data_IF_564040594639
#
_entry.id   IF_564040594639
#
_cell.length_a   1.000
_cell.length_b   1.000
_cell.length_c   1.000
_cell.angle_alpha   90.00
_cell.angle_beta   90.00
_cell.angle_gamma   90.00
#
_symmetry.space_group_name_H-M   'P 1'
#
loop_
_entity.id
_entity.type
_entity.pdbx_description
1 polymer ?
#
# COMPACT_ATOMS: atom_id res chain seq x y z
N UNK A 1 -20.73 8.29 10.69
CA UNK A 1 -20.49 6.93 10.87
C UNK A 1 -19.65 6.24 9.76
N UNK A 2 -18.98 5.53 10.11
CA UNK A 2 -17.33 5.22 8.81
C UNK A 2 -18.80 4.08 8.47
N UNK A 3 -18.71 4.02 6.82
CA UNK A 3 -19.73 2.93 6.49
C UNK A 3 -18.57 1.82 5.71
N UNK A 4 -18.80 0.79 5.68
CA UNK A 4 -18.43 -0.24 4.95
C UNK A 4 -18.90 -0.25 3.28
N UNK A 5 -17.61 0.03 2.60
CA UNK A 5 -17.78 -0.07 0.88
C UNK A 5 -17.67 -1.43 0.59
N UNK A 6 -18.17 -1.74 -0.43
CA UNK A 6 -17.49 -2.81 -1.48
C UNK A 6 -16.79 -2.97 -2.39
N UNK A 7 -15.81 -3.61 -2.21
CA UNK A 7 -15.03 -3.21 -3.37
C UNK A 7 -14.86 -4.95 -3.99
N UNK A 8 -14.83 -4.68 -5.15
CA UNK A 8 -14.34 -5.89 -5.99
C UNK A 8 -13.03 -5.88 -6.32
N UNK A 9 -12.44 -7.50 -6.13
CA UNK A 9 -10.55 -7.94 -6.28
C UNK A 9 -10.73 -7.59 -7.87
N UNK A 10 -9.87 -6.79 -8.61
CA UNK A 10 -9.23 -6.83 -9.55
C UNK A 10 -7.94 -7.33 -10.23
N UNK A 11 -7.31 -7.49 -9.29
CA UNK A 11 -6.10 -8.18 -9.49
C UNK A 11 -5.38 -8.88 -7.62
N UNK A 12 -4.89 -10.10 -8.11
CA UNK A 12 -3.83 -10.83 -6.92
C UNK A 12 -2.61 -11.32 -7.34
N UNK A 13 -1.59 -10.66 -6.96
CA UNK A 13 -0.37 -10.91 -6.95
C UNK A 13 0.23 -11.85 -5.82
N UNK A 14 0.66 -13.29 -5.78
CA UNK A 14 2.17 -13.46 -4.79
C UNK A 14 3.13 -13.89 -4.85
N UNK A 15 3.90 -13.03 -4.52
CA UNK A 15 5.23 -12.69 -4.22
C UNK A 15 5.89 -14.26 -4.07
N UNK A 16 5.41 -14.32 -3.07
CA UNK A 16 5.77 -15.74 -2.27
C UNK A 16 5.07 -16.45 -1.42
N UNK A 17 5.41 -17.58 -0.99
CA UNK A 17 4.29 -18.71 -0.26
C UNK A 17 3.87 -18.00 1.38
N UNK A 18 4.37 -17.02 1.58
CA UNK A 18 4.39 -15.68 2.84
C UNK A 18 3.51 -14.27 2.40
N UNK A 19 3.41 -14.15 0.81
CA UNK A 19 3.09 -12.48 0.91
C UNK A 19 2.26 -12.17 -0.47
N UNK A 20 2.05 -11.56 -0.21
CA UNK A 20 0.81 -11.70 -1.72
C UNK A 20 0.44 -9.91 -1.47
N UNK A 21 0.00 -9.40 -2.62
CA UNK A 21 -0.65 -8.31 -2.64
C UNK A 21 -1.95 -8.41 -3.88
N UNK A 22 -3.16 -7.44 -3.48
CA UNK A 22 -4.13 -7.34 -4.37
C UNK A 22 -4.49 -5.70 -4.49
N UNK A 23 -5.17 -5.62 -5.57
CA UNK A 23 -6.12 -4.30 -6.00
C UNK A 23 -6.90 -5.03 -6.07
N UNK A 24 -8.05 -3.23 -5.59
CA UNK A 24 -9.54 -3.65 -5.62
C UNK A 24 -10.10 -2.42 -6.36
N UNK A 25 -11.20 -2.22 -6.50
CA UNK A 25 -12.19 -1.21 -7.83
C UNK A 25 -11.62 -0.03 -6.23
N UNK A 26 -12.22 1.52 -6.70
CA UNK A 26 -12.05 2.48 -5.44
C UNK A 26 -13.62 3.04 -5.40
N UNK A 27 -14.15 2.92 -4.45
CA UNK A 27 -15.44 3.78 -4.51
C UNK A 27 -15.13 5.32 -5.05
N UNK A 28 -15.74 6.53 -5.52
CA UNK A 28 -15.42 7.44 -5.81
C UNK A 28 -15.59 8.60 -4.95
N UNK A 29 -16.15 7.95 -3.97
CA UNK A 29 -16.21 8.93 -2.93
C UNK A 29 -15.01 8.46 -1.69
N UNK A 30 -13.91 7.50 -1.46
CA UNK A 30 -12.73 7.39 -1.18
C UNK A 30 -11.97 8.45 -1.13
N UNK A 31 -11.83 9.21 0.19
CA UNK A 31 -10.46 9.82 -0.21
C UNK A 31 -9.20 9.49 0.66
N UNK A 32 -7.91 9.81 0.76
CA UNK A 32 -6.69 9.03 1.15
C UNK A 32 -5.63 10.10 0.79
N UNK A 33 -5.00 10.07 2.03
CA UNK A 33 -3.70 10.78 1.91
C UNK A 33 -2.18 9.73 1.94
N UNK A 34 -1.24 10.07 1.12
CA UNK A 34 -0.29 8.94 0.79
C UNK A 34 -0.05 8.76 2.19
N UNK A 35 0.48 7.30 2.70
CA UNK A 35 0.85 6.77 3.70
C UNK A 35 -0.54 6.37 4.61
N UNK A 36 -1.71 6.67 4.43
CA UNK A 36 -2.89 6.62 5.33
C UNK A 36 -3.18 5.03 5.62
N UNK A 37 -3.69 4.52 6.03
CA UNK A 37 -4.69 3.33 5.88
C UNK A 37 -5.16 2.71 6.36
N UNK A 38 -6.82 2.09 5.85
CA UNK A 38 -7.87 1.91 5.97
C UNK A 38 -8.00 0.19 6.95
N UNK A 39 -9.27 -0.01 7.53
CA UNK A 39 -9.57 -1.36 8.07
C UNK A 39 -10.34 -1.97 6.33
N UNK A 40 -9.85 -3.07 6.36
CA UNK A 40 -10.38 -3.84 5.34
C UNK A 40 -10.62 -5.25 5.64
N UNK A 41 -11.65 -5.93 5.11
CA UNK A 41 -11.35 -7.58 5.64
C UNK A 41 -12.52 -7.92 4.94
N UNK A 42 -13.30 -9.38 4.92
CA UNK A 42 -14.43 -10.20 4.61
C UNK A 42 -15.13 -10.40 5.81
N UNK A 43 -16.82 -10.61 4.64
CA UNK A 43 -17.59 -10.72 5.57
C UNK A 43 -17.62 -12.28 6.62
N UNK A 44 -17.75 -12.88 7.40
CA UNK A 44 -17.49 -14.18 8.19
C UNK A 44 -18.81 -14.02 8.60
N UNK A 45 -19.90 -14.86 8.78
CA UNK A 45 -20.86 -15.69 9.23
C UNK A 45 -21.97 -13.97 9.61
N UNK A 46 -21.59 -13.35 8.71
CA UNK A 46 -22.74 -12.43 8.85
C UNK A 46 -22.09 -11.65 9.06
N UNK A 47 -20.85 -11.19 9.49
CA UNK A 47 -19.97 -10.20 10.75
C UNK A 47 -19.10 -9.67 9.60
N UNK A 48 -18.93 -8.54 9.82
CA UNK A 48 -17.54 -7.91 8.99
C UNK A 48 -16.43 -8.89 10.02
N UNK A 49 -15.22 -9.14 9.50
CA UNK A 49 -13.77 -9.29 10.32
C UNK A 49 -12.92 -8.56 9.26
N UNK A 50 -12.46 -6.91 10.37
CA UNK A 50 -11.69 -6.01 9.45
C UNK A 50 -10.37 -6.59 10.22
N UNK A 51 -9.29 -5.54 9.52
CA UNK A 51 -7.79 -5.22 10.09
C UNK A 51 -7.42 -4.18 9.35
N UNK A 52 -6.55 -3.41 9.71
CA UNK A 52 -5.98 -2.02 9.25
C UNK A 52 -5.01 -2.45 8.24
N UNK A 53 -4.90 -1.89 7.20
CA UNK A 53 -4.22 -2.02 6.27
C UNK A 53 -3.83 -0.88 5.55
N UNK A 54 -2.57 -0.42 5.68
CA UNK A 54 -2.00 0.48 4.76
C UNK A 54 -2.18 1.03 3.01
N UNK A 55 -2.66 1.65 2.65
CA UNK A 55 -2.66 1.58 1.11
C UNK A 55 -1.11 1.28 0.68
N UNK A 56 -1.30 0.79 -0.39
CA UNK A 56 0.36 0.72 -1.09
C UNK A 56 0.21 1.47 -2.76
N UNK A 57 -0.60 1.69 -2.92
CA UNK A 57 -1.41 2.39 -4.14
C UNK A 57 -1.17 3.86 -3.73
N UNK A 58 -1.24 4.90 -5.23
CA UNK A 58 -0.50 6.63 -4.78
C UNK A 58 -2.72 6.66 -4.53
N UNK A 59 -2.29 8.27 -3.60
CA UNK A 59 -3.72 8.53 -3.73
C UNK A 59 -4.43 9.12 -5.11
N UNK A 60 -3.90 9.56 -6.24
CA UNK A 60 -4.51 9.82 -7.59
C UNK A 60 -5.04 8.32 -8.16
N UNK A 61 -4.49 7.19 -8.09
CA UNK A 61 -4.59 5.87 -8.51
C UNK A 61 -6.52 5.27 -8.53
N UNK A 62 -6.63 4.73 -9.29
CA UNK A 62 -8.21 4.42 -9.62
C UNK A 62 -8.27 3.73 -8.71
N UNK A 63 -7.34 2.83 -8.18
CA UNK A 63 -7.78 1.60 -7.78
C UNK A 63 -6.87 0.97 -6.39
N UNK A 64 -7.44 0.91 -5.39
CA UNK A 64 -7.12 0.49 -4.18
C UNK A 64 -5.89 -0.55 -4.46
N UNK A 65 -4.69 -0.56 -3.60
CA UNK A 65 -3.75 -1.95 -3.81
C UNK A 65 -3.58 -1.99 -1.61
N UNK A 66 -3.37 -3.32 -1.51
CA UNK A 66 -2.98 -3.66 -0.34
C UNK A 66 -1.74 -4.60 -0.54
N UNK A 67 -1.03 -4.23 0.72
CA UNK A 67 0.14 -5.79 0.65
C UNK A 67 0.06 -6.29 2.08
N UNK A 68 -0.10 -8.07 1.70
CA UNK A 68 0.01 -8.70 3.00
C UNK A 68 0.72 -9.62 3.18
N UNK A 69 0.50 -10.08 4.20
CA UNK A 69 1.40 -11.49 4.71
C UNK A 69 0.37 -12.80 4.70
N UNK A 70 0.63 -14.10 4.65
CA UNK A 70 -0.25 -14.82 5.02
C UNK A 70 0.42 -15.41 5.84
N UNK A 71 -0.80 -15.18 7.23
CA UNK A 71 -0.90 -16.29 8.28
C UNK A 71 -1.27 -16.96 8.16
N UNK A 72 -1.16 -18.44 8.50
CA UNK A 72 -1.79 -19.67 8.26
C UNK A 72 -3.06 -19.76 9.02
N UNK A 73 -3.01 -19.33 10.44
CA UNK A 73 -3.84 -19.34 11.36
C UNK A 73 -4.32 -17.88 11.84
N UNK A 74 -4.06 -17.10 10.68
CA UNK A 74 -5.00 -15.58 11.35
C UNK A 74 -6.27 -15.78 10.79
N UNK A 75 -6.97 -14.78 11.79
CA UNK A 75 -8.41 -15.13 11.64
C UNK A 75 -8.84 -14.11 10.12
N UNK A 76 -8.22 -13.16 9.37
CA UNK A 76 -8.51 -12.31 8.58
C UNK A 76 -7.39 -13.48 7.71
N UNK A 77 -6.46 -13.04 7.39
CA UNK A 77 -5.24 -13.53 6.49
C UNK A 77 -5.49 -14.79 5.59
N UNK A 78 -5.75 -15.97 6.69
CA UNK A 78 -5.77 -17.05 6.26
C UNK A 78 -6.92 -17.50 4.85
N UNK A 79 -7.95 -16.48 4.85
CA UNK A 79 -8.80 -16.55 3.82
C UNK A 79 -8.66 -15.85 3.22
N UNK A 80 -8.42 -14.27 3.17
CA UNK A 80 -7.77 -13.29 2.33
C UNK A 80 -6.85 -13.79 1.39
N UNK A 81 -5.81 -14.18 1.57
CA UNK A 81 -4.61 -14.90 0.85
C UNK A 81 -5.62 -15.88 -0.39
N UNK A 82 -6.72 -16.42 0.15
CA UNK A 82 -7.15 -17.19 -1.15
C UNK A 82 -8.31 -16.49 -2.14
N UNK A 83 -8.40 -15.00 -1.84
CA UNK A 83 -8.95 -14.42 -2.77
C UNK A 83 -8.58 -13.95 -3.75
N UNK A 84 -9.44 -14.02 -4.98
CA UNK A 84 -9.73 -14.07 -6.31
C UNK A 84 -10.29 -12.81 -7.25
N UNK A 85 -9.54 -12.37 -8.11
CA UNK A 85 -10.51 -11.57 -9.27
C UNK A 85 -11.88 -11.80 -9.52
N UNK A 86 -12.44 -10.48 -8.90
CA UNK A 86 -14.21 -11.04 -8.80
C UNK A 86 -14.43 -11.25 -7.13
N UNK A 87 -14.15 -11.44 -6.42
CA UNK A 87 -14.29 -11.34 -5.13
C UNK A 87 -14.69 -10.08 -4.37
N UNK A 88 -15.04 -10.37 -3.32
CA UNK A 88 -15.79 -8.74 -2.64
C UNK A 88 -14.84 -8.86 -1.51
N UNK A 89 -14.38 -7.73 -1.35
CA UNK A 89 -13.93 -6.91 0.03
C UNK A 89 -14.68 -5.85 0.65
N UNK A 90 -14.42 -6.18 1.75
CA UNK A 90 -15.09 -5.21 2.43
C UNK A 90 -14.10 -4.26 2.88
N UNK A 91 -14.45 -2.42 2.72
CA UNK A 91 -13.27 -1.24 2.74
C UNK A 91 -14.25 -0.23 3.70
N UNK A 92 -13.50 -0.24 4.53
CA UNK A 92 -13.77 1.48 5.60
C UNK A 92 -13.71 2.59 4.66
N UNK A 93 -15.04 2.88 4.38
CA UNK A 93 -14.97 4.67 3.82
C UNK A 93 -14.53 5.50 4.53
N UNK A 94 -13.50 5.06 5.26
CA UNK A 94 -12.89 6.19 6.38
C UNK A 94 -11.14 5.75 6.16
N UNK A 95 -10.20 6.74 5.35
CA UNK A 95 -8.74 6.21 5.83
C UNK A 95 -8.33 7.21 6.47
N UNK A 96 -7.26 6.88 7.24
CA UNK A 96 -6.60 7.57 8.80
C UNK A 96 -5.28 7.36 8.92
N UNK A 97 -4.09 8.00 9.72
CA UNK A 97 -3.04 7.63 9.95
C UNK A 97 -2.23 9.31 10.16
N UNK A 98 -1.20 9.01 10.76
CA UNK A 98 -0.56 9.89 11.21
C UNK A 98 0.87 9.73 10.19
N UNK A 99 1.24 9.21 9.60
CA UNK A 99 2.52 8.62 8.42
C UNK A 99 2.05 9.31 6.91
N UNK A 100 1.89 10.51 7.28
CA UNK A 100 1.80 11.59 6.62
C UNK A 100 2.51 12.61 6.08
N UNK A 101 3.16 13.35 4.74
CA UNK A 101 3.63 14.82 4.78
C UNK A 101 3.57 15.43 5.54
N UNK A 102 2.43 16.03 5.75
CA UNK A 102 1.93 17.37 6.92
C UNK A 102 2.27 16.90 8.48
N UNK A 103 2.72 15.75 8.66
CA UNK A 103 2.94 15.35 9.95
C UNK A 103 4.44 15.41 10.07
N UNK A 104 5.15 15.28 8.89
CA UNK A 104 6.84 15.38 9.11
C UNK A 104 7.53 16.49 9.38
N UNK A 105 8.66 16.72 10.60
CA UNK A 105 9.19 17.61 10.47
C UNK A 105 9.89 18.02 9.36
N UNK A 106 9.98 19.21 9.21
CA UNK A 106 10.93 20.31 8.13
C UNK A 106 12.36 19.39 7.84
N UNK A 107 12.96 19.00 6.75
CA UNK A 107 14.41 18.46 6.84
C UNK A 107 14.55 18.60 5.58
N UNK A 108 16.00 18.08 5.27
CA UNK A 108 16.55 17.73 3.63
C UNK A 108 16.61 16.38 3.13
N UNK A 109 16.82 15.90 4.14
CA UNK A 109 16.42 14.22 3.60
C UNK A 109 15.51 13.50 4.41
N UNK A 110 14.74 12.78 3.64
CA UNK A 110 13.83 11.90 4.42
C UNK A 110 14.01 10.56 4.39
N UNK A 111 13.86 9.64 5.63
CA UNK A 111 14.27 8.31 5.36
C UNK A 111 13.15 7.59 5.77
N UNK A 112 12.87 6.54 5.14
CA UNK A 112 11.24 5.39 4.89
C UNK A 112 12.35 3.95 5.55
N UNK A 113 11.98 3.82 6.25
CA UNK A 113 12.78 2.25 6.96
C UNK A 113 11.83 1.65 6.96
N UNK A 114 11.69 0.08 6.15
CA UNK A 114 10.51 -0.55 6.06
C UNK A 114 10.90 -2.26 6.24
N UNK A 115 10.31 -2.65 7.10
CA UNK A 115 10.21 -4.58 7.05
C UNK A 115 9.33 -4.88 6.74
N UNK A 116 9.07 -5.98 6.07
CA UNK A 116 8.13 -6.69 5.39
C UNK A 116 7.04 -5.94 4.74
N UNK A 117 5.75 -6.21 4.97
CA UNK A 117 5.03 -5.57 4.62
C UNK A 117 4.82 -4.25 4.73
N UNK A 118 5.71 -3.99 6.07
CA UNK A 118 5.32 -2.19 6.24
C UNK A 118 5.95 -1.25 4.90
N UNK A 119 6.38 -1.65 4.04
CA UNK A 119 6.70 -1.19 2.95
C UNK A 119 5.53 -0.41 2.28
N UNK A 120 4.44 -1.06 2.47
CA UNK A 120 3.00 -0.95 1.67
C UNK A 120 3.00 0.55 1.97
N UNK A 121 2.73 1.55 3.16
CA UNK A 121 2.47 2.84 2.98
C UNK A 121 3.92 3.82 2.38
N UNK A 122 5.02 3.22 2.83
CA UNK A 122 6.31 3.96 1.70
C UNK A 122 5.72 3.64 0.30
N UNK A 123 5.35 2.66 -0.65
CA UNK A 123 5.44 2.36 -1.89
C UNK A 123 4.22 3.71 -1.92
N UNK A 124 2.99 4.27 -1.77
CA UNK A 124 2.35 5.27 -1.54
C UNK A 124 3.11 6.49 -1.18
N UNK A 125 3.98 6.71 -0.48
CA UNK A 125 4.42 8.20 -0.14
C UNK A 125 5.75 8.24 -1.19
N UNK A 126 6.60 7.52 -1.86
CA UNK A 126 7.51 7.44 -2.96
C UNK A 126 6.71 7.95 -4.52
N UNK A 127 5.36 7.60 -4.52
CA UNK A 127 4.68 7.92 -5.61
C UNK A 127 4.08 9.14 -5.74
N UNK A 128 4.24 9.83 -4.33
CA UNK A 128 3.90 11.66 -4.10
C UNK A 128 4.96 12.15 -4.77
N UNK A 129 4.55 13.17 -5.57
CA UNK A 129 5.20 14.12 -6.17
C UNK A 129 5.82 15.54 -5.36
N UNK A 130 4.66 15.63 -4.69
CA UNK A 130 5.20 16.56 -3.72
C UNK A 130 6.24 16.27 -2.07
N UNK A 131 6.40 14.76 -2.01
CA UNK A 131 7.95 13.98 -1.41
C UNK A 131 8.86 14.39 -2.04
N UNK A 132 8.74 14.61 -3.25
CA UNK A 132 9.91 14.92 -4.08
C UNK A 132 9.99 16.85 -4.28
N UNK A 133 9.21 17.42 -4.14
CA UNK A 133 9.39 18.99 -4.29
C UNK A 133 10.03 19.26 -2.61
N UNK A 134 9.72 18.70 -1.36
CA UNK A 134 9.61 19.12 -0.41
C UNK A 134 11.43 18.49 0.20
N UNK A 135 11.66 17.40 -0.07
CA UNK A 135 13.12 16.83 0.18
C UNK A 135 14.07 16.78 -0.95
N UNK A 136 15.22 16.69 -0.27
CA UNK A 136 16.56 16.69 -1.48
C UNK A 136 16.61 15.75 -1.80
N UNK A 137 16.51 14.50 -1.01
CA UNK A 137 16.83 12.97 -0.93
C UNK A 137 15.20 12.41 0.07
N UNK A 138 15.46 11.42 -0.79
CA UNK A 138 14.53 10.40 -0.28
C UNK A 138 14.75 8.80 -0.61
N UNK A 139 15.27 8.48 1.08
CA UNK A 139 15.93 7.02 1.05
C UNK A 139 15.27 6.02 1.90
N UNK A 140 14.92 4.86 0.58
CA UNK A 140 13.79 3.66 1.26
C UNK A 140 14.50 2.77 1.39
N UNK A 141 14.63 2.29 2.32
CA UNK A 141 15.29 0.72 2.84
C UNK A 141 13.97 -0.14 3.13
N UNK A 142 14.71 -1.24 2.52
CA UNK A 142 13.36 -2.45 2.67
C UNK A 142 14.06 -3.77 3.59
N UNK A 143 14.08 -3.93 4.93
CA UNK A 143 14.59 -5.25 5.15
C UNK A 143 13.32 -6.24 5.25
N UNK A 144 14.60 -7.96 4.56
CA UNK A 144 13.62 -8.74 4.31
C UNK A 144 14.62 -10.00 5.12
N UNK A 145 14.06 -10.97 4.93
CA UNK A 145 14.90 -12.30 5.68
C UNK A 145 15.87 -13.36 4.34
N UNK A 146 14.89 -12.55 3.26
CA UNK A 146 15.04 -13.58 2.21
C UNK A 146 14.99 -12.40 1.02
N UNK A 147 15.56 -12.66 0.06
CA UNK A 147 15.89 -12.03 -1.37
C UNK A 147 14.34 -12.15 -2.20
N UNK A 148 13.97 -13.33 -1.98
CA UNK A 148 12.55 -13.21 -3.04
C UNK A 148 11.43 -12.50 -1.85
N UNK A 149 11.94 -12.53 -1.02
CA UNK A 149 10.78 -11.37 -0.17
C UNK A 149 11.13 -9.97 -0.57
N UNK A 150 11.80 -9.81 -1.32
CA UNK A 150 11.78 -7.75 -1.90
C UNK A 150 10.74 -8.13 -2.95
N UNK A 151 9.32 -7.84 -2.50
CA UNK A 151 8.44 -7.40 -3.45
C UNK A 151 8.79 -6.05 -3.93
N UNK A 152 7.86 -5.80 -4.87
CA UNK A 152 7.61 -4.86 -5.64
C UNK A 152 8.89 -3.63 -6.17
N UNK A 153 10.39 -4.61 -6.11
CA UNK A 153 11.70 -4.34 -6.18
C UNK A 153 11.84 -3.59 -7.71
N UNK A 154 10.85 -4.59 -8.64
CA UNK A 154 10.91 -4.00 -10.26
C UNK A 154 10.13 -3.22 -10.26
N UNK A 155 9.05 -2.59 -9.83
CA UNK A 155 8.11 -1.37 -9.86
C UNK A 155 9.17 -0.08 -8.90
N UNK A 156 9.84 -0.32 -8.07
CA UNK A 156 10.97 0.49 -7.46
C UNK A 156 12.04 0.94 -8.05
N UNK A 157 12.70 -0.33 -8.81
CA UNK A 157 14.26 0.34 -9.49
C UNK A 157 13.97 0.22 -10.82
N UNK A 158 12.88 0.09 -11.89
CA UNK A 158 12.46 0.19 -13.07
C UNK A 158 11.35 0.79 -13.49
N UNK A 159 10.41 0.27 -12.90
CA UNK A 159 9.26 1.35 -13.60
C UNK A 159 8.77 2.72 -12.62
N UNK A 160 8.79 3.04 -11.56
CA UNK A 160 9.21 4.06 -11.05
C UNK A 160 10.03 5.40 -12.12
N UNK A 161 11.54 4.92 -11.95
CA UNK A 161 12.04 5.95 -12.80
C UNK A 161 12.15 6.31 -14.06
N UNK A 162 10.48 5.33 -14.76
CA UNK A 162 10.61 5.36 -16.34
C UNK A 162 9.19 5.97 -16.17
N UNK A 163 8.55 6.56 -15.01
CA UNK A 163 7.07 6.93 -14.94
C UNK A 163 7.49 8.68 -15.54
N UNK A 164 6.35 8.53 -16.53
CA UNK A 164 6.26 9.83 -17.46
C UNK A 164 6.78 11.38 -16.53
N UNK A 165 5.97 11.16 -15.30
CA UNK A 165 5.59 12.52 -14.69
C UNK A 165 6.72 12.38 -13.10
N UNK A 166 6.74 11.34 -12.44
CA UNK A 166 7.97 11.22 -11.57
C UNK A 166 9.06 10.90 -12.16
N UNK A 167 9.34 9.86 -13.05
CA UNK A 167 10.72 9.57 -13.48
C UNK A 167 12.19 10.50 -13.18
N UNK A 168 12.00 11.81 -13.18
CA UNK A 168 13.34 11.84 -13.64
C UNK A 168 13.47 12.57 -12.06
N UNK A 169 12.72 13.04 -11.48
CA UNK A 169 12.72 12.86 -9.47
C UNK A 169 12.86 11.80 -8.76
N UNK A 170 12.31 10.66 -9.00
CA UNK A 170 12.68 9.48 -8.66
C UNK A 170 14.36 9.03 -8.73
N UNK A 171 14.75 9.34 -10.25
CA UNK A 171 15.95 9.11 -10.56
C UNK A 171 16.88 9.67 -9.89
N UNK A 172 16.98 11.11 -9.43
CA UNK A 172 17.77 12.00 -8.81
C UNK A 172 17.71 12.05 -7.51
N UNK A 173 16.43 11.73 -6.73
CA UNK A 173 16.30 11.99 -5.72
C UNK A 173 16.09 10.66 -4.91
N UNK A 174 15.26 9.54 -5.12
CA UNK A 174 14.93 8.68 -4.75
C UNK A 174 15.98 7.59 -4.71
N UNK A 175 17.17 7.09 -3.46
CA UNK A 175 17.31 6.01 -2.98
C UNK A 175 17.45 4.80 -2.52
#
# INVERSE_FOLDING_TARGET
MATLLKETVTDVHHWTDRLFSFKTTRDQSFRFENGHFTMIGLEQEGRPLLRAYSMASANYEDELEFFSIKVPDGPLTSKLQNIRVGDEVLVNSKATGTLVQESLLPGKHLYLIATGTGLAPFLSIIRDPGIYERYDKVVLTHGCRNIDELAYRELITEHLPKDEYLGDDVRQKLV
#
